data_IF_988500800590
#
_entry.id   IF_988500800590
#
_cell.length_a   1.000
_cell.length_b   1.000
_cell.length_c   1.000
_cell.angle_alpha   90.00
_cell.angle_beta   90.00
_cell.angle_gamma   90.00
#
_symmetry.space_group_name_H-M   'P 1'
#
loop_
_entity.id
_entity.type
_entity.pdbx_description
1 polymer ?
#
# COMPACT_ATOMS: atom_id res chain seq x y z
N UNK A 1 -21.47 13.22 -14.18
CA UNK A 1 -20.83 12.78 -15.84
C UNK A 1 -21.76 13.48 -16.75
N UNK A 2 -21.04 14.32 -18.01
CA UNK A 2 -22.47 14.48 -19.19
C UNK A 2 -22.27 12.95 -19.51
N UNK A 3 -23.65 13.29 -20.10
CA UNK A 3 -23.85 12.09 -20.54
C UNK A 3 -24.74 12.23 -22.20
N UNK A 4 -24.59 12.24 -23.07
CA UNK A 4 -25.07 12.09 -24.28
C UNK A 4 -26.23 11.33 -24.92
N UNK A 5 -27.61 11.72 -24.77
CA UNK A 5 -28.12 11.20 -25.21
C UNK A 5 -29.00 11.14 -26.64
N UNK A 6 -28.97 11.91 -27.18
CA UNK A 6 -28.93 12.23 -28.87
C UNK A 6 -27.26 12.10 -29.74
N UNK A 7 -27.80 11.71 -30.99
CA UNK A 7 -26.68 11.16 -31.89
C UNK A 7 -26.04 12.34 -31.90
N UNK A 8 -26.80 13.62 -32.22
CA UNK A 8 -25.80 15.02 -32.31
C UNK A 8 -24.69 15.22 -31.12
N UNK A 9 -25.69 15.06 -29.30
CA UNK A 9 -24.97 14.77 -28.48
C UNK A 9 -23.68 14.77 -28.84
N UNK A 10 -23.34 12.95 -29.13
CA UNK A 10 -22.30 12.21 -29.09
C UNK A 10 -21.45 12.84 -29.77
N UNK A 11 -21.67 12.87 -31.09
CA UNK A 11 -20.65 14.04 -31.88
C UNK A 11 -20.34 14.88 -31.84
N UNK A 12 -20.82 16.18 -31.17
CA UNK A 12 -20.24 17.21 -30.66
C UNK A 12 -19.64 16.75 -29.33
N UNK A 13 -19.84 15.82 -28.41
CA UNK A 13 -18.69 15.40 -27.61
C UNK A 13 -17.52 14.49 -27.69
N UNK A 14 -17.52 13.56 -28.61
CA UNK A 14 -16.19 13.15 -29.77
C UNK A 14 -15.97 14.13 -30.05
N UNK A 15 -15.83 15.22 -30.89
CA UNK A 15 -15.15 16.44 -31.32
C UNK A 15 -14.66 17.40 -30.19
N UNK A 16 -15.35 17.63 -29.20
CA UNK A 16 -14.87 18.31 -27.70
C UNK A 16 -13.82 17.17 -27.45
N UNK A 17 -13.89 16.18 -27.29
CA UNK A 17 -13.38 15.15 -26.80
C UNK A 17 -11.52 14.70 -27.46
N UNK A 18 -12.02 14.56 -28.81
CA UNK A 18 -10.52 15.24 -30.08
C UNK A 18 -9.79 16.31 -29.85
N UNK A 19 -9.99 17.33 -29.84
CA UNK A 19 -9.69 18.49 -29.53
C UNK A 19 -9.18 18.80 -28.41
N UNK A 20 -9.32 18.38 -27.24
CA UNK A 20 -8.20 18.25 -25.87
C UNK A 20 -7.22 17.44 -25.95
N UNK A 21 -7.65 16.06 -26.58
CA UNK A 21 -6.65 15.11 -27.09
C UNK A 21 -6.01 16.07 -27.68
N UNK A 22 -5.83 16.20 -28.59
CA UNK A 22 -4.53 17.21 -29.49
C UNK A 22 -3.94 18.09 -28.92
N UNK A 23 -4.68 18.62 -27.64
CA UNK A 23 -4.14 20.37 -26.88
C UNK A 23 -3.38 19.16 -26.44
N UNK A 24 -3.67 18.19 -25.49
CA UNK A 24 -2.32 17.28 -24.21
C UNK A 24 -1.37 16.81 -24.90
N UNK A 25 -1.44 16.51 -26.18
CA UNK A 25 -0.35 15.96 -27.41
C UNK A 25 0.50 16.78 -27.38
N UNK A 26 -0.05 18.12 -27.60
CA UNK A 26 1.33 18.96 -28.16
C UNK A 26 2.05 19.43 -26.40
N UNK A 27 0.61 19.68 -25.81
CA UNK A 27 1.28 20.26 -24.39
C UNK A 27 2.95 18.59 -23.74
N UNK A 28 2.14 17.84 -23.95
CA UNK A 28 2.98 16.32 -23.79
C UNK A 28 4.57 16.40 -24.39
N UNK A 29 4.36 16.72 -25.90
CA UNK A 29 5.46 16.88 -26.67
C UNK A 29 6.47 18.24 -25.91
N UNK A 30 6.16 19.48 -25.95
CA UNK A 30 6.84 20.37 -25.08
C UNK A 30 7.15 20.34 -23.91
N UNK A 31 6.49 19.43 -23.19
CA UNK A 31 7.00 19.27 -21.77
C UNK A 31 8.14 18.56 -21.69
N UNK A 32 9.13 19.24 -20.84
CA UNK A 32 10.69 18.72 -20.74
C UNK A 32 10.44 17.87 -19.59
N UNK A 33 10.78 16.49 -20.48
CA UNK A 33 10.96 14.67 -19.70
C UNK A 33 11.74 15.38 -18.68
N UNK A 34 11.86 15.22 -17.23
CA UNK A 34 12.44 15.35 -16.18
C UNK A 34 13.29 13.32 -16.49
N UNK A 35 14.27 13.51 -15.74
CA UNK A 35 15.16 12.13 -15.72
C UNK A 35 14.58 11.30 -15.01
N UNK A 36 13.80 10.24 -15.38
CA UNK A 36 13.99 9.44 -13.78
C UNK A 36 15.10 9.35 -13.30
N UNK A 37 14.54 9.07 -12.39
CA UNK A 37 15.27 9.46 -10.79
C UNK A 37 15.51 7.90 -11.00
N UNK A 38 16.34 7.16 -11.03
CA UNK A 38 16.47 5.91 -10.23
C UNK A 38 16.84 5.73 -8.72
N UNK A 39 15.73 5.33 -7.84
CA UNK A 39 16.01 5.41 -6.61
C UNK A 39 16.35 4.03 -6.46
N UNK A 40 17.81 3.68 -5.90
CA UNK A 40 18.06 2.26 -5.22
C UNK A 40 17.91 2.69 -3.70
N UNK A 41 16.65 2.12 -3.74
CA UNK A 41 15.87 1.52 -2.20
C UNK A 41 17.35 0.87 -1.47
N UNK A 42 17.70 1.23 -0.27
CA UNK A 42 18.49 0.61 0.36
C UNK A 42 17.80 -1.03 0.76
N UNK A 43 18.69 -2.31 0.17
CA UNK A 43 18.13 -3.61 0.70
C UNK A 43 18.29 -3.43 2.13
N UNK A 44 16.80 -4.00 2.66
CA UNK A 44 16.39 -4.25 3.95
C UNK A 44 17.89 -5.63 4.24
N UNK A 45 18.89 -5.60 4.43
CA UNK A 45 19.44 -6.95 4.57
C UNK A 45 18.65 -7.10 6.01
N UNK A 46 17.07 -7.87 5.85
CA UNK A 46 16.93 -8.35 6.89
C UNK A 46 18.09 -9.57 7.69
N UNK A 47 19.12 -9.45 8.49
CA UNK A 47 19.70 -10.74 9.04
C UNK A 47 18.78 -11.93 8.75
N UNK A 48 18.78 -12.67 8.42
CA UNK A 48 18.57 -13.96 8.98
C UNK A 48 18.51 -14.57 9.56
N UNK A 49 18.78 -13.99 10.75
CA UNK A 49 18.88 -14.39 12.39
C UNK A 49 17.38 -14.76 12.58
N UNK A 50 17.20 -16.07 13.07
CA UNK A 50 15.59 -16.18 13.66
C UNK A 50 14.80 -15.19 14.48
N UNK A 51 15.67 -14.06 14.98
CA UNK A 51 15.46 -13.42 16.06
C UNK A 51 14.75 -11.95 15.44
N UNK A 52 13.76 -12.53 16.42
CA UNK A 52 12.70 -10.92 15.82
C UNK A 52 13.87 -9.52 16.23
N UNK A 53 13.45 -8.76 15.19
CA UNK A 53 13.86 -7.49 15.48
C UNK A 53 13.46 -7.00 16.17
N UNK A 54 12.03 -6.92 16.80
CA UNK A 54 11.54 -6.23 18.00
C UNK A 54 11.18 -7.00 19.74
N UNK A 55 12.38 -7.86 19.29
CA UNK A 55 12.64 -8.86 20.89
C UNK A 55 12.77 -7.83 22.13
N UNK A 56 13.18 -6.75 21.98
CA UNK A 56 13.11 -5.36 23.15
C UNK A 56 12.08 -5.09 23.24
N UNK A 57 10.90 -4.93 22.63
CA UNK A 57 9.32 -5.33 22.75
C UNK A 57 8.34 -6.17 22.92
N UNK A 58 9.36 -7.33 23.07
CA UNK A 58 8.52 -8.76 22.97
C UNK A 58 7.74 -8.40 24.21
N UNK A 59 6.32 -8.76 24.15
CA UNK A 59 5.26 -8.22 25.31
C UNK A 59 5.73 -9.40 26.56
N UNK A 60 6.37 -10.57 26.40
CA UNK A 60 6.53 -11.54 27.46
C UNK A 60 7.24 -11.04 28.36
N UNK A 61 8.34 -10.18 28.16
CA UNK A 61 9.09 -9.64 29.52
C UNK A 61 8.68 -8.66 29.89
N UNK A 62 7.41 -7.92 29.34
CA UNK A 62 6.98 -6.58 30.38
C UNK A 62 5.75 -7.52 30.62
N UNK A 63 4.96 -8.28 30.34
CA UNK A 63 3.86 -9.01 30.94
C UNK A 63 4.61 -9.82 32.38
N UNK A 64 5.63 -10.03 32.42
CA UNK A 64 5.85 -10.91 33.90
C UNK A 64 5.98 -9.88 34.44
N UNK A 65 6.31 -8.63 34.07
CA UNK A 65 6.69 -7.43 35.00
C UNK A 65 5.58 -6.86 35.88
N UNK A 66 4.47 -6.90 34.94
CA UNK A 66 2.93 -6.04 35.17
C UNK A 66 1.77 -6.72 35.53
N UNK A 67 2.08 -8.18 35.42
CA UNK A 67 0.76 -8.87 35.30
C UNK A 67 0.55 -10.22 35.64
N UNK A 68 2.51 -10.49 36.41
CA UNK A 68 2.55 -12.14 36.58
C UNK A 68 2.28 -13.28 35.84
N UNK A 69 3.06 -13.76 36.78
CA UNK A 69 3.20 -15.71 36.12
C UNK A 69 1.50 -15.78 34.95
N UNK A 70 0.80 -15.63 35.77
CA UNK A 70 -0.67 -16.25 35.21
C UNK A 70 -0.99 -15.62 33.49
N UNK A 71 -0.57 -14.50 33.73
CA UNK A 71 -0.74 -13.36 32.21
C UNK A 71 0.59 -14.08 31.06
N UNK A 72 1.32 -14.27 31.66
CA UNK A 72 2.58 -14.80 30.83
C UNK A 72 2.49 -15.77 30.18
N UNK A 73 1.77 -16.99 31.12
CA UNK A 73 1.75 -18.28 30.50
C UNK A 73 0.41 -18.12 29.17
N UNK A 74 -0.84 -16.92 29.50
CA UNK A 74 -1.76 -17.20 28.26
C UNK A 74 -0.97 -16.86 27.23
N UNK A 75 -0.56 -15.37 27.43
CA UNK A 75 0.02 -14.86 25.96
C UNK A 75 0.79 -16.05 25.11
N UNK A 76 1.32 -17.00 25.61
CA UNK A 76 2.24 -17.91 24.97
C UNK A 76 1.03 -18.67 23.83
N UNK A 77 0.12 -18.78 24.10
CA UNK A 77 -0.72 -19.53 23.68
C UNK A 77 -1.81 -18.73 22.59
N UNK A 78 -1.67 -17.33 22.54
CA UNK A 78 -2.49 -16.43 21.92
C UNK A 78 -1.81 -15.70 20.87
N UNK A 79 -0.48 -15.79 20.44
CA UNK A 79 -0.13 -15.81 19.10
C UNK A 79 -0.42 -16.73 17.77
N UNK A 80 -1.36 -16.56 17.35
CA UNK A 80 -1.38 -17.85 15.98
C UNK A 80 -0.67 -17.22 15.31
N UNK A 81 0.29 -18.48 15.44
CA UNK A 81 1.43 -18.67 14.20
C UNK A 81 1.08 -18.41 12.66
N UNK A 82 2.32 -17.40 12.11
CA UNK A 82 1.93 -17.64 10.89
C UNK A 82 1.23 -18.04 9.82
N UNK A 83 -0.68 -17.84 10.08
CA UNK A 83 -1.13 -18.77 9.16
C UNK A 83 -2.66 -19.02 9.51
N UNK A 84 -3.24 -18.69 10.57
CA UNK A 84 -4.62 -19.11 11.05
C UNK A 84 -5.45 -17.64 10.83
N UNK A 85 -6.27 -17.85 9.48
CA UNK A 85 -7.66 -17.66 9.17
C UNK A 85 -7.74 -15.87 10.07
N UNK A 86 -8.08 -15.40 9.25
CA UNK A 86 -8.57 -13.84 9.74
C UNK A 86 -10.00 -13.93 8.69
N UNK A 87 -10.81 -14.69 10.15
CA UNK A 87 -12.64 -14.24 9.94
C UNK A 87 -13.15 -14.70 8.64
N UNK A 88 -13.99 -16.08 9.47
CA UNK A 88 -15.34 -16.40 9.13
C UNK A 88 -16.19 -16.15 10.04
N UNK A 89 -16.40 -14.92 10.59
CA UNK A 89 -17.88 -14.36 11.27
C UNK A 89 -18.24 -12.80 10.91
#
# INVERSE_FOLDING_TARGET
>A
MKIATTHADRMALIAEVHKRHEKLKKVKLNSKKRPMIKRDFAKIVIDDTDENINHYTDASKYAKEYYGDILHQTIKYDNPGVGEDWGDY
#
